data_IF_246381318218
#
_entry.id   IF_246381318218
#
_cell.length_a   1.000
_cell.length_b   1.000
_cell.length_c   1.000
_cell.angle_alpha   90.00
_cell.angle_beta   90.00
_cell.angle_gamma   90.00
#
_symmetry.space_group_name_H-M   'P 1'
#
loop_
_entity.id
_entity.type
_entity.pdbx_description
1 polymer ?
#
# COMPACT_ATOMS: atom_id res chain seq x y z
N UNK A 1 9.17 -19.18 -38.31
CA UNK A 1 8.12 -19.56 -37.33
C UNK A 1 7.51 -18.04 -36.39
N UNK A 2 6.90 -17.34 -36.34
CA UNK A 2 6.25 -16.09 -35.99
C UNK A 2 6.55 -15.84 -34.57
N UNK A 3 6.95 -15.20 -33.69
CA UNK A 3 7.15 -14.95 -32.46
C UNK A 3 6.19 -14.94 -31.72
N UNK A 4 5.66 -15.31 -30.72
CA UNK A 4 4.54 -15.42 -29.89
C UNK A 4 4.19 -13.92 -29.38
N UNK A 5 4.68 -13.04 -29.26
CA UNK A 5 4.85 -11.83 -29.15
C UNK A 5 4.27 -10.91 -30.26
N UNK A 6 4.31 -11.38 -31.77
CA UNK A 6 3.94 -10.86 -33.09
C UNK A 6 2.82 -11.56 -32.89
N UNK A 7 2.47 -12.95 -32.36
CA UNK A 7 1.08 -13.32 -32.93
C UNK A 7 0.15 -13.01 -32.12
N UNK A 8 0.42 -13.31 -30.66
CA UNK A 8 -1.22 -13.12 -29.58
C UNK A 8 -1.44 -11.50 -29.72
N UNK A 9 -2.45 -11.52 -29.42
CA UNK A 9 -3.49 -10.60 -29.17
C UNK A 9 -2.73 -10.20 -26.95
N UNK A 10 -1.94 -8.73 -27.09
CA UNK A 10 -2.01 -8.37 -26.01
C UNK A 10 -3.28 -7.69 -25.34
N UNK A 11 -3.93 -7.49 -24.80
CA UNK A 11 -4.51 -7.22 -24.04
C UNK A 11 -3.95 -6.12 -22.54
N UNK A 12 -3.95 -4.92 -22.38
CA UNK A 12 -3.66 -3.98 -21.54
C UNK A 12 -1.94 -3.79 -21.87
N UNK A 13 -2.22 -3.24 -20.40
CA UNK A 13 -0.40 -2.85 -20.15
C UNK A 13 -0.11 -3.79 -19.44
N UNK A 14 1.73 -4.26 -19.16
CA UNK A 14 1.86 -4.98 -18.91
C UNK A 14 2.07 -4.75 -17.10
N UNK A 15 2.15 -5.61 -16.68
CA UNK A 15 2.13 -5.66 -15.38
C UNK A 15 3.53 -5.78 -14.62
N UNK A 16 3.17 -4.41 -13.27
CA UNK A 16 4.64 -4.16 -12.64
C UNK A 16 5.46 -5.63 -12.13
N UNK A 17 6.43 -5.18 -12.31
CA UNK A 17 7.77 -6.38 -11.89
C UNK A 17 7.99 -5.73 -10.36
N UNK A 18 7.12 -6.56 -9.24
CA UNK A 18 7.14 -6.01 -7.64
C UNK A 18 8.00 -6.98 -7.22
N UNK A 19 8.33 -6.88 -5.90
CA UNK A 19 8.90 -8.09 -4.93
C UNK A 19 7.67 -8.61 -4.52
N UNK A 20 7.56 -10.18 -4.60
CA UNK A 20 6.46 -10.93 -4.10
C UNK A 20 5.96 -10.97 -2.65
N UNK A 21 6.73 -10.12 -1.65
CA UNK A 21 6.61 -9.93 -0.11
C UNK A 21 6.59 -8.34 0.08
N UNK A 22 5.92 -8.13 1.12
CA UNK A 22 5.64 -6.77 1.57
C UNK A 22 5.84 -7.25 3.11
N UNK A 23 6.83 -6.69 3.24
CA UNK A 23 7.01 -6.44 5.50
C UNK A 23 6.83 -5.54 5.73
N UNK A 24 5.73 -5.47 7.04
CA UNK A 24 5.05 -4.30 7.54
C UNK A 24 6.22 -4.00 8.63
N UNK A 25 6.36 -2.90 8.83
CA UNK A 25 6.87 -2.29 10.15
C UNK A 25 6.93 -1.15 10.74
N UNK A 26 6.23 -1.53 11.98
CA UNK A 26 5.79 0.57 12.26
C UNK A 26 6.41 0.86 13.61
N UNK A 27 8.14 0.44 13.83
CA UNK A 27 9.22 1.06 14.78
C UNK A 27 10.42 1.27 14.11
N UNK A 28 11.35 2.23 14.44
CA UNK A 28 12.30 2.56 13.79
C UNK A 28 13.38 0.98 13.98
N UNK A 29 13.30 0.57 14.85
CA UNK A 29 13.55 -0.57 15.35
C UNK A 29 13.35 -2.37 14.49
N UNK A 30 11.98 -1.91 14.10
CA UNK A 30 12.01 -2.82 13.24
C UNK A 30 12.06 -3.03 11.59
N UNK A 31 11.56 -1.44 11.19
CA UNK A 31 12.95 -0.43 9.99
C UNK A 31 13.63 -1.12 10.03
N UNK A 32 14.91 -0.99 10.56
CA UNK A 32 16.10 -1.35 10.59
C UNK A 32 16.45 -2.58 10.46
N UNK A 33 16.23 -3.63 11.06
CA UNK A 33 15.97 -4.55 11.09
C UNK A 33 15.59 -5.40 9.38
N UNK A 34 14.63 -5.00 9.19
CA UNK A 34 13.95 -5.39 7.82
C UNK A 34 14.88 -5.05 7.05
N UNK A 35 15.73 -3.82 6.96
CA UNK A 35 16.49 -3.75 6.39
C UNK A 35 18.24 -4.13 6.14
N UNK A 36 18.40 -4.83 7.70
CA UNK A 36 19.44 -5.82 7.91
C UNK A 36 18.97 -7.50 7.04
N UNK A 37 18.29 -7.39 6.89
CA UNK A 37 17.24 -8.99 6.64
C UNK A 37 17.23 -8.99 4.82
N UNK A 38 17.14 -7.69 4.23
CA UNK A 38 17.23 -7.60 2.66
C UNK A 38 19.19 -7.88 2.34
N UNK A 39 19.61 -7.00 3.30
CA UNK A 39 21.01 -7.00 3.33
C UNK A 39 21.62 -8.13 2.99
N UNK A 40 21.01 -9.25 3.69
CA UNK A 40 21.26 -11.06 4.10
C UNK A 40 20.46 -11.73 2.49
N UNK A 41 19.30 -11.25 2.59
CA UNK A 41 18.51 -11.97 1.32
C UNK A 41 18.41 -11.52 -0.13
N UNK A 42 18.76 -10.57 -0.13
CA UNK A 42 18.88 -9.96 -0.69
C UNK A 42 17.45 -8.92 -1.74
N UNK A 43 17.29 -8.19 -2.54
CA UNK A 43 15.77 -7.02 -2.62
C UNK A 43 14.75 -8.62 -2.86
N UNK A 44 14.26 -9.64 -2.40
CA UNK A 44 13.42 -10.35 -2.79
C UNK A 44 12.01 -9.88 -1.91
N UNK A 45 11.96 -8.84 -1.35
CA UNK A 45 10.87 -8.35 -0.21
C UNK A 45 10.88 -6.82 -0.33
N UNK A 46 9.52 -5.83 -0.36
CA UNK A 46 9.80 -4.10 0.03
C UNK A 46 9.59 -4.63 1.81
N UNK A 47 9.77 -3.27 1.98
CA UNK A 47 9.78 -2.30 3.33
C UNK A 47 8.32 -1.99 3.35
N UNK A 48 7.21 -1.75 4.47
CA UNK A 48 6.34 -0.66 4.78
C UNK A 48 6.28 -0.01 5.86
N UNK A 49 7.63 1.02 5.54
CA UNK A 49 7.30 1.65 6.84
C UNK A 49 5.77 2.46 7.62
N UNK A 50 5.54 2.16 8.56
CA UNK A 50 3.83 2.01 9.41
C UNK A 50 3.50 3.19 9.88
N UNK A 51 2.77 4.27 9.39
CA UNK A 51 2.49 5.32 10.30
C UNK A 51 0.84 5.06 10.76
N UNK A 52 0.15 4.04 10.16
CA UNK A 52 -1.29 3.83 10.42
C UNK A 52 -1.27 3.33 12.05
N UNK A 53 -1.11 1.71 11.93
CA UNK A 53 -0.86 1.04 13.50
C UNK A 53 0.36 1.38 14.00
N UNK A 54 1.64 1.85 13.13
CA UNK A 54 2.84 1.88 14.36
C UNK A 54 3.37 3.26 14.74
N UNK A 55 2.48 4.09 14.53
CA UNK A 55 2.71 5.89 15.28
C UNK A 55 1.74 5.20 16.51
N UNK A 56 2.62 5.92 17.53
CA UNK A 56 2.10 5.91 18.86
C UNK A 56 1.36 7.19 18.83
N UNK A 57 0.06 6.94 19.33
CA UNK A 57 -0.73 7.87 19.44
C UNK A 57 -0.12 9.38 19.72
N UNK A 58 -0.55 10.63 19.11
CA UNK A 58 -0.16 11.85 19.89
C UNK A 58 1.74 11.91 18.89
N UNK A 59 2.44 11.44 18.69
CA UNK A 59 3.15 11.07 17.73
C UNK A 59 3.73 11.00 16.53
N UNK A 60 2.32 11.71 15.73
CA UNK A 60 2.16 11.24 14.25
C UNK A 60 3.28 12.13 13.17
N UNK A 61 3.80 13.09 13.41
CA UNK A 61 5.18 13.95 13.24
C UNK A 61 6.41 13.58 13.40
N UNK A 62 6.52 13.01 14.89
CA UNK A 62 7.97 12.64 15.39
C UNK A 62 8.14 11.32 14.03
N UNK A 63 7.05 10.20 14.51
CA UNK A 63 7.04 9.18 13.32
C UNK A 63 7.42 9.47 11.84
N UNK A 64 6.65 10.12 11.27
CA UNK A 64 6.45 10.38 9.88
C UNK A 64 8.08 10.94 9.77
N UNK A 65 8.86 11.35 10.43
CA UNK A 65 10.47 12.63 10.49
C UNK A 65 11.45 10.96 10.15
N UNK A 66 11.12 10.26 11.32
CA UNK A 66 11.58 8.92 11.54
C UNK A 66 11.99 8.36 10.48
N UNK A 67 10.78 8.02 9.81
CA UNK A 67 10.23 6.94 8.38
C UNK A 67 11.21 7.95 7.65
N UNK A 68 11.04 9.08 7.07
CA UNK A 68 11.67 10.68 6.65
C UNK A 68 13.29 10.23 6.10
N UNK A 69 13.98 9.87 8.02
CA UNK A 69 15.31 9.79 8.07
C UNK A 69 15.79 8.19 7.73
N UNK A 70 14.46 7.15 8.08
CA UNK A 70 15.53 5.71 7.63
C UNK A 70 15.33 5.38 6.26
N UNK A 71 14.16 6.09 5.30
CA UNK A 71 13.99 6.03 3.97
C UNK A 71 15.38 6.40 3.23
N UNK A 72 15.73 7.54 3.79
CA UNK A 72 16.79 8.31 3.22
C UNK A 72 18.65 7.67 3.60
N UNK A 73 18.37 6.60 4.77
CA UNK A 73 19.25 6.18 5.07
C UNK A 73 20.42 5.81 3.97
N UNK A 74 21.68 5.13 4.26
CA UNK A 74 22.17 4.31 3.90
C UNK A 74 22.37 2.75 4.06
N UNK A 75 21.60 2.71 5.74
CA UNK A 75 20.44 1.36 6.27
C UNK A 75 19.85 1.06 5.14
N UNK A 76 18.91 1.33 4.01
CA UNK A 76 18.34 1.35 3.06
C UNK A 76 18.89 0.99 1.63
N UNK A 77 19.64 0.31 1.31
CA UNK A 77 20.77 -0.14 0.38
C UNK A 77 19.81 -0.10 -1.13
N UNK A 78 18.44 -1.06 -1.08
CA UNK A 78 17.96 -1.48 -2.12
C UNK A 78 16.84 -0.26 -2.27
N UNK A 79 16.63 0.78 -2.22
CA UNK A 79 15.14 1.66 -2.21
C UNK A 79 14.17 0.85 -2.36
N UNK A 80 13.58 0.01 -1.26
CA UNK A 80 12.26 -0.86 -1.35
C UNK A 80 11.79 -0.52 -0.49
N UNK A 81 11.93 0.81 0.44
CA UNK A 81 11.29 1.22 1.12
C UNK A 81 10.10 2.08 1.13
N UNK A 82 8.41 1.30 1.24
CA UNK A 82 7.64 2.30 0.80
C UNK A 82 7.01 2.59 2.25
N UNK A 83 5.73 3.61 2.53
CA UNK A 83 5.13 3.95 3.61
C UNK A 83 3.53 3.75 3.34
N UNK A 84 2.76 3.33 4.71
CA UNK A 84 1.90 3.41 4.85
C UNK A 84 1.00 4.62 5.69
N UNK A 85 0.61 5.11 5.14
CA UNK A 85 -0.25 6.76 5.99
C UNK A 85 -1.33 6.00 6.60
N UNK A 86 -1.91 7.33 7.04
CA UNK A 86 -3.06 7.30 7.91
C UNK A 86 -4.56 7.42 6.95
N UNK A 87 -5.41 6.76 7.06
CA UNK A 87 -6.72 6.77 6.67
C UNK A 87 -7.45 8.16 6.31
N UNK A 88 -8.30 7.90 4.97
CA UNK A 88 -8.90 9.44 4.81
C UNK A 88 -9.62 10.19 5.84
N UNK A 89 -9.95 9.53 6.54
CA UNK A 89 -10.87 10.33 7.62
C UNK A 89 -9.76 10.87 8.51
N UNK A 90 -8.76 9.74 8.69
CA UNK A 90 -7.99 10.58 9.88
C UNK A 90 -7.36 11.86 9.89
N UNK A 91 -7.61 12.82 10.73
CA UNK A 91 -7.06 14.03 10.94
C UNK A 91 -5.73 14.61 10.38
N UNK A 92 -4.66 13.26 10.91
CA UNK A 92 -3.21 13.39 10.17
C UNK A 92 -2.94 12.82 9.26
N UNK A 93 -3.57 12.26 8.24
CA UNK A 93 -3.32 11.49 6.93
C UNK A 93 -2.73 12.92 5.61
N UNK A 94 -3.23 14.16 6.29
CA UNK A 94 -2.47 15.77 5.45
C UNK A 94 -1.14 15.78 5.71
N UNK A 95 -0.58 15.33 6.97
CA UNK A 95 0.32 15.83 7.70
C UNK A 95 1.24 14.67 7.32
N UNK A 96 1.15 13.45 7.15
CA UNK A 96 1.52 12.34 6.84
C UNK A 96 2.17 12.87 5.62
N UNK A 97 1.75 12.89 4.49
CA UNK A 97 2.45 12.89 2.81
C UNK A 97 2.96 14.86 2.97
N UNK A 98 2.49 15.58 3.74
CA UNK A 98 3.12 16.78 3.76
C UNK A 98 4.81 17.26 4.01
N UNK A 99 5.11 15.70 5.01
CA UNK A 99 6.04 15.53 6.13
C UNK A 99 7.02 14.32 4.53
N UNK A 100 5.86 13.07 4.63
CA UNK A 100 6.94 12.17 3.83
C UNK A 100 7.54 12.59 2.25
N UNK A 101 6.18 12.85 1.37
CA UNK A 101 6.46 13.20 0.01
C UNK A 101 7.66 14.28 -0.04
N UNK A 102 7.85 15.47 0.55
CA UNK A 102 8.87 16.47 0.22
C UNK A 102 10.08 15.53 1.12
N UNK A 103 9.92 15.02 2.21
CA UNK A 103 11.01 14.83 2.90
C UNK A 103 11.97 13.55 1.82
N UNK A 104 11.16 12.45 1.54
CA UNK A 104 11.69 10.80 0.86
C UNK A 104 11.08 11.02 -0.44
N UNK A 105 10.35 11.46 -1.05
CA UNK A 105 9.68 11.44 -2.54
C UNK A 105 10.27 10.83 -3.61
N UNK A 106 11.83 11.11 -3.66
CA UNK A 106 12.16 10.49 -4.53
C UNK A 106 13.16 9.10 -4.13
N UNK A 107 12.40 8.99 -2.84
CA UNK A 107 13.58 7.35 -2.38
C UNK A 107 12.22 6.45 -1.90
N UNK A 108 10.98 6.96 -1.46
CA UNK A 108 10.11 6.11 -1.34
C UNK A 108 9.54 4.81 -2.36
N UNK A 109 9.46 3.77 -2.38
CA UNK A 109 9.19 3.00 -3.12
C UNK A 109 7.31 2.72 -3.58
N UNK A 110 6.68 3.18 -2.57
CA UNK A 110 4.85 3.34 -2.85
C UNK A 110 4.99 4.41 -1.44
N UNK A 111 3.48 4.59 -1.77
CA UNK A 111 2.35 5.33 -0.85
C UNK A 111 1.54 3.83 -0.55
N UNK A 112 1.11 3.82 0.44
CA UNK A 112 0.09 3.04 1.00
C UNK A 112 -1.26 3.50 1.65
N UNK A 113 -2.49 3.44 1.32
CA UNK A 113 -3.37 4.12 1.38
C UNK A 113 -4.09 2.98 1.86
N UNK A 114 -4.54 3.12 3.72
CA UNK A 114 -5.57 2.17 4.20
C UNK A 114 -7.17 3.17 4.42
N UNK A 115 -7.95 1.74 4.63
CA UNK A 115 -9.12 2.33 4.89
C UNK A 115 -10.14 3.27 4.23
N UNK A 116 -9.84 3.24 2.66
CA UNK A 116 -10.46 3.83 1.73
C UNK A 116 -12.46 3.60 1.90
N UNK A 117 -13.14 4.46 2.01
CA UNK A 117 -14.41 3.74 2.03
C UNK A 117 -14.90 3.88 1.14
N UNK A 118 -14.90 4.99 -0.15
CA UNK A 118 -15.30 4.95 -1.57
C UNK A 118 -14.34 5.33 -2.73
N UNK A 119 -14.65 4.79 -3.71
CA UNK A 119 -13.52 5.69 -4.97
C UNK A 119 -12.76 7.15 -4.49
N UNK A 120 -14.08 7.74 -4.18
CA UNK A 120 -13.48 9.71 -3.94
C UNK A 120 -12.63 9.66 -2.75
N UNK A 121 -12.40 8.81 -1.78
CA UNK A 121 -11.44 8.88 -0.39
C UNK A 121 -9.94 8.41 -0.88
N UNK A 122 -10.15 7.17 -1.98
CA UNK A 122 -8.54 7.23 -2.33
C UNK A 122 -7.31 7.85 -3.63
N UNK A 123 -9.34 8.90 -4.60
CA UNK A 123 -8.98 9.58 -5.31
C UNK A 123 -8.05 10.69 -4.63
N UNK A 124 -8.78 11.40 -3.76
CA UNK A 124 -8.71 12.39 -2.87
C UNK A 124 -7.55 12.22 -2.75
N UNK A 125 -6.55 11.51 -2.06
CA UNK A 125 -5.77 11.21 -1.13
C UNK A 125 -4.68 11.22 -2.71
N UNK A 126 -5.13 10.19 -3.32
CA UNK A 126 -3.53 10.16 -4.43
C UNK A 126 -3.89 11.42 -5.05
N UNK A 127 -4.67 12.62 -5.70
CA UNK A 127 -4.75 13.63 -5.89
C UNK A 127 -3.73 14.89 -5.05
N UNK A 128 -4.18 14.49 -3.47
CA UNK A 128 -3.25 15.63 -2.78
C UNK A 128 -1.70 15.06 -2.71
N UNK A 129 -1.47 13.64 -2.65
CA UNK A 129 -0.07 13.31 -3.10
C UNK A 129 0.11 13.95 -4.16
N UNK A 130 0.18 13.50 -4.96
CA UNK A 130 0.36 14.23 -6.75
C UNK A 130 0.72 15.93 -6.47
N UNK A 131 -0.25 16.62 -6.43
CA UNK A 131 -0.14 18.15 -5.62
C UNK A 131 0.54 18.38 -5.04
N UNK A 132 1.16 17.67 -3.78
CA UNK A 132 2.35 17.81 -2.71
C UNK A 132 3.82 17.53 -3.51
N UNK A 133 3.79 16.41 -4.42
CA UNK A 133 5.11 15.95 -5.22
C UNK A 133 5.83 17.09 -5.87
N UNK A 134 4.35 17.59 -7.20
CA UNK A 134 4.70 18.79 -7.58
C UNK A 134 4.67 19.70 -7.02
N UNK A 135 5.04 20.16 -6.31
CA UNK A 135 4.75 21.23 -5.10
C UNK A 135 6.53 20.80 -4.14
N UNK A 136 7.00 19.88 -4.10
CA UNK A 136 8.46 19.82 -4.00
C UNK A 136 8.95 19.35 -4.92
N UNK A 137 8.79 19.40 -6.19
CA UNK A 137 9.52 19.52 -7.47
C UNK A 137 9.75 17.80 -7.69
N UNK A 138 9.20 16.41 -6.79
CA UNK A 138 9.38 15.04 -7.50
C UNK A 138 8.92 15.19 -9.18
N UNK A 139 9.82 14.67 -9.73
CA UNK A 139 9.72 14.77 -11.29
C UNK A 139 9.20 13.19 -11.42
N UNK A 140 9.30 12.35 -10.25
CA UNK A 140 8.72 10.85 -10.48
C UNK A 140 7.26 10.42 -9.84
N UNK A 141 6.77 9.52 -10.75
CA UNK A 141 5.80 9.03 -9.63
C UNK A 141 5.68 8.14 -8.71
N UNK A 142 5.41 8.63 -7.75
CA UNK A 142 5.56 7.85 -6.20
C UNK A 142 4.28 6.71 -6.52
N UNK A 143 4.52 5.80 -7.08
CA UNK A 143 3.68 4.52 -7.00
C UNK A 143 2.42 4.12 -5.75
N UNK A 144 1.23 3.72 -5.70
CA UNK A 144 0.41 4.17 -5.01
C UNK A 144 -0.17 2.74 -4.45
N UNK A 145 -0.37 2.05 -3.17
CA UNK A 145 -1.14 0.67 -2.95
C UNK A 145 -2.15 1.08 -2.34
N UNK A 146 -3.53 0.42 -2.52
CA UNK A 146 -4.99 0.60 -2.03
C UNK A 146 -5.36 -0.12 -1.28
N UNK A 147 -5.05 -0.48 -0.24
CA UNK A 147 -6.11 -1.66 1.06
C UNK A 147 -7.52 -1.66 0.88
N UNK A 148 -8.20 -2.40 -0.20
CA UNK A 148 -9.39 -2.65 -0.11
C UNK A 148 -9.71 -3.84 0.72
N UNK A 149 -10.57 -3.00 2.22
CA UNK A 149 -10.67 -3.23 3.25
C UNK A 149 -12.14 -2.96 3.42
N UNK A 150 -12.34 -2.36 3.38
CA UNK A 150 -14.20 -2.10 3.56
C UNK A 150 -15.06 -2.46 2.62
N UNK A 151 -16.44 -2.14 2.75
CA UNK A 151 -17.71 -2.99 1.82
C UNK A 151 -17.20 -1.71 0.53
N UNK A 152 -17.59 -0.30 0.75
CA UNK A 152 -17.66 0.63 -0.27
C UNK A 152 -16.09 0.51 -1.16
N UNK A 153 -15.09 0.23 -0.37
CA UNK A 153 -13.75 0.13 -1.55
C UNK A 153 -13.75 -1.18 -1.83
N UNK A 154 -14.21 -2.27 -1.61
CA UNK A 154 -14.67 -3.26 -2.22
C UNK A 154 -16.07 -3.05 -3.54
N UNK A 155 -16.94 -2.36 -3.17
CA UNK A 155 -17.82 -1.95 -4.16
C UNK A 155 -17.30 -1.20 -5.41
N UNK A 156 -16.60 -0.65 -4.96
CA UNK A 156 -15.70 0.49 -6.28
C UNK A 156 -14.44 -0.28 -6.37
N UNK A 157 -14.37 -1.26 -6.47
CA UNK A 157 -12.76 -1.70 -6.17
C UNK A 157 -12.58 -1.65 -7.78
N UNK A 158 -13.15 -1.81 -8.92
CA UNK A 158 -13.01 -1.64 -10.64
C UNK A 158 -12.70 -0.29 -10.51
N UNK A 159 -13.56 0.79 -10.19
CA UNK A 159 -12.96 2.13 -10.11
C UNK A 159 -11.97 2.10 -9.73
N UNK A 160 -11.51 1.90 -8.78
CA UNK A 160 -9.91 2.34 -7.97
C UNK A 160 -8.59 1.27 -8.60
N UNK A 161 -9.50 0.66 -9.12
CA UNK A 161 -8.30 0.07 -10.30
C UNK A 161 -7.74 0.95 -11.42
N UNK A 162 -8.65 1.78 -11.40
CA UNK A 162 -8.52 2.51 -12.43
C UNK A 162 -7.27 4.27 -12.71
N UNK A 163 -7.01 4.19 -11.08
CA UNK A 163 -6.91 5.54 -10.33
C UNK A 163 -5.40 5.54 -11.07
N UNK A 164 -5.06 6.67 -11.30
CA UNK A 164 -3.55 7.12 -11.69
C UNK A 164 -2.38 6.42 -10.29
N UNK A 165 -1.44 6.57 -10.98
CA UNK A 165 -0.39 5.65 -9.99
C UNK A 165 -0.70 5.03 -9.40
N UNK A 166 -1.82 4.07 -9.33
CA UNK A 166 -1.87 2.70 -8.68
C UNK A 166 -0.91 1.65 -9.58
N UNK A 167 -0.20 0.88 -8.02
CA UNK A 167 0.22 0.00 -8.44
C UNK A 167 -0.19 -1.35 -7.84
N UNK A 168 -0.89 -1.43 -6.39
CA UNK A 168 -1.48 -2.41 -6.13
C UNK A 168 -2.18 -2.39 -4.96
N UNK A 169 -3.48 -3.58 -5.28
CA UNK A 169 -4.30 -3.63 -4.57
C UNK A 169 -4.35 -4.53 -3.46
N UNK A 170 -4.32 -4.18 -2.15
CA UNK A 170 -4.11 -5.48 -1.16
C UNK A 170 -5.01 -5.41 -0.08
N UNK A 171 -5.60 -6.74 -0.03
CA UNK A 171 -6.61 -7.47 0.87
C UNK A 171 -6.85 -7.12 1.70
N UNK A 172 -7.27 -6.18 2.77
CA UNK A 172 -7.44 -6.01 3.44
C UNK A 172 -7.80 -6.94 4.77
N UNK A 173 -7.57 -8.28 5.18
CA UNK A 173 -7.97 -9.32 6.08
C UNK A 173 -9.27 -9.13 6.82
N UNK A 174 -8.31 -8.57 8.04
CA UNK A 174 -8.72 -8.30 9.49
C UNK A 174 -9.73 -7.22 9.64
N UNK A 175 -9.81 -5.62 8.75
CA UNK A 175 -10.84 -4.56 8.87
C UNK A 175 -11.67 -4.88 7.82
N UNK A 176 -11.91 -6.21 6.66
CA UNK A 176 -12.47 -6.39 6.04
C UNK A 176 -13.99 -7.30 7.18
N UNK A 177 -13.66 -8.01 7.78
CA UNK A 177 -14.48 -9.20 8.33
C UNK A 177 -14.55 -8.30 9.29
N UNK A 178 -14.04 -7.56 10.30
CA UNK A 178 -14.47 -6.33 11.69
C UNK A 178 -15.87 -5.47 11.01
N UNK A 179 -15.85 -5.46 9.74
CA UNK A 179 -17.05 -4.51 9.20
C UNK A 179 -17.88 -5.00 8.60
N UNK A 180 -18.47 -6.30 9.38
CA UNK A 180 -19.24 -7.39 9.38
C UNK A 180 -19.73 -7.13 10.43
N UNK A 181 -19.21 -6.61 12.00
CA UNK A 181 -19.87 -6.82 12.89
C UNK A 181 -20.14 -7.35 13.06
N UNK A 182 -19.51 -8.95 13.42
CA UNK A 182 -19.86 -10.30 13.85
C UNK A 182 -20.12 -10.88 12.99
N UNK A 183 -20.83 -10.83 12.07
CA UNK A 183 -21.92 -11.77 11.02
C UNK A 183 -20.74 -12.90 10.49
N UNK A 184 -19.77 -12.49 10.15
CA UNK A 184 -18.44 -13.25 10.04
C UNK A 184 -18.15 -13.84 10.98
N UNK A 185 -17.96 -15.12 11.47
CA UNK A 185 -16.62 -15.48 12.74
C UNK A 185 -15.41 -15.06 12.59
N UNK A 186 -14.83 -14.70 14.00
CA UNK A 186 -13.20 -15.08 13.91
C UNK A 186 -12.54 -15.85 13.41
N UNK A 187 -12.90 -17.19 13.43
CA UNK A 187 -11.84 -18.33 13.05
C UNK A 187 -12.33 -17.76 11.33
N UNK A 188 -12.93 -17.53 10.75
CA UNK A 188 -12.58 -16.82 9.09
C UNK A 188 -11.38 -15.87 9.35
N UNK A 189 -10.77 -15.41 9.89
CA UNK A 189 -10.03 -14.70 10.06
C UNK A 189 -8.53 -15.61 9.64
N UNK A 190 -8.19 -16.85 9.54
CA UNK A 190 -7.56 -17.69 9.75
C UNK A 190 -8.04 -18.76 8.73
N UNK A 191 -6.69 -19.50 8.39
CA UNK A 191 -6.74 -20.70 7.43
C UNK A 191 -7.66 -22.07 8.22
N UNK A 192 -8.27 -22.80 7.45
CA UNK A 192 -8.58 -22.42 6.08
C UNK A 192 -9.51 -21.06 5.69
N UNK A 193 -10.29 -21.12 6.78
CA UNK A 193 -11.47 -20.49 6.48
C UNK A 193 -11.45 -18.89 6.02
N UNK A 194 -10.32 -18.07 5.90
CA UNK A 194 -9.85 -17.05 5.04
C UNK A 194 -10.10 -17.66 3.63
N UNK A 195 -10.16 -18.57 3.40
CA UNK A 195 -10.40 -18.98 1.98
C UNK A 195 -11.75 -19.99 1.66
N UNK A 196 -12.37 -20.50 2.57
CA UNK A 196 -13.74 -21.56 2.36
C UNK A 196 -14.37 -20.16 2.59
N UNK A 197 -14.31 -19.21 3.15
CA UNK A 197 -15.55 -18.35 3.60
C UNK A 197 -16.15 -17.78 2.77
N UNK A 198 -17.10 -18.26 2.07
CA UNK A 198 -17.92 -17.55 0.38
C UNK A 198 -17.54 -16.22 0.49
N UNK A 199 -18.12 -15.12 1.70
CA UNK A 199 -17.56 -13.62 1.40
C UNK A 199 -16.72 -13.32 1.26
N UNK A 200 -15.36 -13.62 1.79
CA UNK A 200 -13.87 -13.85 1.77
C UNK A 200 -13.43 -14.42 0.49
N UNK A 201 -13.67 -14.85 0.12
CA UNK A 201 -13.75 -15.88 -0.72
C UNK A 201 -13.83 -15.17 -2.08
N UNK A 202 -15.06 -14.52 -2.25
CA UNK A 202 -15.68 -14.06 -3.21
C UNK A 202 -14.69 -12.50 -3.09
N UNK A 203 -14.83 -12.19 -2.43
CA UNK A 203 -13.64 -10.88 -2.05
C UNK A 203 -13.00 -10.47 -2.50
N UNK A 204 -11.74 -11.77 -1.98
CA UNK A 204 -10.46 -12.25 -2.75
C UNK A 204 -10.49 -12.26 -4.07
N UNK A 205 -11.39 -13.11 -4.82
CA UNK A 205 -11.29 -12.85 -5.99
C UNK A 205 -11.59 -11.88 -6.69
N UNK A 206 -12.50 -11.29 -6.40
CA UNK A 206 -13.06 -9.35 -7.26
C UNK A 206 -11.58 -8.88 -6.81
N UNK A 207 -10.90 -8.83 -5.69
CA UNK A 207 -9.51 -7.55 -5.47
C UNK A 207 -9.12 -8.58 -6.69
N UNK A 208 -8.53 -9.41 -7.12
CA UNK A 208 -7.80 -9.54 -8.00
C UNK A 208 -8.16 -9.56 -9.18
N UNK A 209 -9.15 -9.83 -9.51
CA UNK A 209 -9.67 -9.52 -10.93
C UNK A 209 -9.62 -8.24 -11.12
N UNK A 210 -9.99 -7.39 -10.50
CA UNK A 210 -9.83 -5.84 -10.51
C UNK A 210 -8.54 -5.39 -11.39
N UNK A 211 -7.30 -6.08 -10.26
CA UNK A 211 -5.88 -5.88 -10.13
C UNK A 211 -5.46 -6.36 -11.30
N UNK A 212 -5.67 -7.71 -12.37
CA UNK A 212 -5.07 -8.31 -13.29
C UNK A 212 -5.96 -8.11 -14.48
#
# INVERSE_FOLDING_TARGET
>A
MTHPSEALFENGKSLPIIPTCEHFAGSEKLILKGFEMQKKLGPVFDITCDCEDGAETGKEVEHANMIVRVVNSAENPYGMAGTRIHDHSHPDWRQDVDILVPGAGEKLAYITLPKSTCYEDAKTQIEYIQAVAKKAGIKREIPIHVLIETHGALQDVEKIATLPWLQVLDFGLMDFVSGYQGAIPAINMRSPGQFDHRLIGAAKARVAQAAI
#
